data_IF_073665742316
#
_entry.id   IF_073665742316
#
_cell.length_a   1.000
_cell.length_b   1.000
_cell.length_c   1.000
_cell.angle_alpha   90.00
_cell.angle_beta   90.00
_cell.angle_gamma   90.00
#
_symmetry.space_group_name_H-M   'P 1'
#
loop_
_entity.id
_entity.type
_entity.pdbx_description
1 polymer ?
#
# COMPACT_ATOMS: atom_id res chain seq x y z
N UNK A 1 0.37 0.13 -18.82
CA UNK A 1 -1.13 0.60 -18.39
C UNK A 1 -0.60 2.61 -19.26
N UNK A 2 -0.90 3.33 -19.79
CA UNK A 2 -1.29 4.34 -20.37
C UNK A 2 -1.81 5.60 -19.44
N UNK A 3 -1.13 6.97 -20.05
CA UNK A 3 -1.74 7.87 -19.10
C UNK A 3 -2.96 8.06 -19.24
N UNK A 4 -4.02 7.53 -20.01
CA UNK A 4 -5.25 7.66 -20.19
C UNK A 4 -6.35 6.81 -19.47
N UNK A 5 -5.88 5.64 -19.35
CA UNK A 5 -5.81 4.24 -18.50
C UNK A 5 -6.14 5.18 -17.16
N UNK A 6 -4.59 5.39 -16.48
CA UNK A 6 -4.62 5.78 -15.16
C UNK A 6 -5.36 6.60 -14.85
N UNK A 7 -5.58 8.17 -16.18
CA UNK A 7 -6.99 9.51 -15.73
C UNK A 7 -8.04 8.54 -15.78
N UNK A 8 -8.70 7.68 -16.69
CA UNK A 8 -9.91 7.00 -16.22
C UNK A 8 -10.10 6.75 -15.06
N UNK A 9 -8.98 5.27 -14.17
CA UNK A 9 -9.61 5.26 -13.56
C UNK A 9 -9.52 5.82 -11.97
N UNK A 10 -8.54 6.47 -12.16
CA UNK A 10 -8.56 7.75 -11.29
C UNK A 10 -10.07 8.56 -11.14
N UNK A 11 -10.97 8.73 -12.16
CA UNK A 11 -11.86 9.50 -12.33
C UNK A 11 -13.38 8.78 -12.15
N UNK A 12 -12.96 7.26 -11.44
CA UNK A 12 -14.05 6.53 -11.02
C UNK A 12 -14.58 7.24 -9.59
N UNK A 13 -15.90 7.18 -9.67
CA UNK A 13 -16.74 8.01 -8.38
C UNK A 13 -16.26 7.55 -6.72
N UNK A 14 -15.91 6.31 -6.59
CA UNK A 14 -15.52 5.85 -5.42
C UNK A 14 -14.33 6.41 -4.95
N UNK A 15 -13.79 6.53 -6.28
CA UNK A 15 -12.02 7.17 -5.31
C UNK A 15 -12.20 8.57 -5.88
N UNK A 16 -12.69 9.36 -6.45
CA UNK A 16 -13.35 10.48 -5.88
C UNK A 16 -13.87 10.90 -4.91
N UNK A 17 -14.56 10.34 -4.39
CA UNK A 17 -15.36 10.24 -3.10
C UNK A 17 -14.67 10.15 -2.54
N UNK A 18 -13.67 8.87 -1.95
CA UNK A 18 -12.35 8.99 -1.54
C UNK A 18 -11.58 10.00 -1.11
N UNK A 19 -10.94 10.83 -2.59
CA UNK A 19 -10.53 11.89 -2.41
C UNK A 19 -11.06 12.99 -1.99
N UNK A 20 -12.61 13.48 -1.85
CA UNK A 20 -12.96 14.84 -1.40
C UNK A 20 -13.61 14.23 -0.04
N UNK A 21 -13.45 13.03 0.31
CA UNK A 21 -13.85 12.73 1.88
C UNK A 21 -12.66 13.18 3.08
N UNK A 22 -11.26 13.59 2.64
CA UNK A 22 -10.55 14.27 3.48
C UNK A 22 -9.29 15.12 2.52
N UNK A 23 -9.21 15.71 3.36
CA UNK A 23 -8.43 16.95 2.70
C UNK A 23 -6.74 16.48 2.19
N UNK A 24 -6.68 16.73 1.40
CA UNK A 24 -4.62 16.48 1.33
C UNK A 24 -3.60 16.77 2.59
N UNK A 25 -3.95 17.97 3.30
CA UNK A 25 -2.57 18.18 4.04
C UNK A 25 -3.66 17.58 5.62
N UNK A 26 -4.42 17.26 5.68
CA UNK A 26 -5.26 16.14 6.63
C UNK A 26 -4.46 14.60 6.30
N UNK A 27 -4.36 14.42 5.11
CA UNK A 27 -3.50 12.86 4.74
C UNK A 27 -2.46 13.28 5.15
N UNK A 28 -1.69 14.22 5.09
CA UNK A 28 0.22 14.15 4.89
C UNK A 28 0.02 14.61 6.40
N UNK A 29 -0.63 14.89 7.49
CA UNK A 29 -0.65 15.06 8.89
C UNK A 29 -0.86 13.72 9.52
N UNK A 30 -1.14 12.51 8.95
CA UNK A 30 -1.20 11.35 9.70
C UNK A 30 -0.04 10.56 9.58
N UNK A 31 0.71 10.25 10.42
CA UNK A 31 2.05 9.96 11.11
C UNK A 31 2.07 8.30 10.32
N UNK A 32 3.00 7.78 9.40
CA UNK A 32 3.25 6.77 9.33
C UNK A 32 3.20 5.88 10.66
N UNK A 33 2.18 4.27 9.81
CA UNK A 33 1.97 3.57 10.56
C UNK A 33 3.49 2.49 11.20
N UNK A 34 3.48 2.35 12.56
CA UNK A 34 4.91 1.43 13.00
C UNK A 34 3.95 0.20 12.61
N UNK A 35 5.00 -0.31 12.32
CA UNK A 35 5.01 -2.41 12.05
C UNK A 35 4.78 -2.71 13.57
N UNK A 36 4.72 -3.49 14.24
CA UNK A 36 5.12 -4.49 15.02
C UNK A 36 6.27 -5.37 14.73
N UNK A 37 7.68 -5.49 15.57
CA UNK A 37 8.50 -6.25 15.82
C UNK A 37 8.19 -6.99 16.52
N UNK A 38 8.54 -8.64 16.51
CA UNK A 38 8.70 -9.49 17.86
C UNK A 38 9.80 -8.94 18.63
N UNK A 39 10.03 -9.27 20.03
CA UNK A 39 10.60 -9.20 20.90
C UNK A 39 11.86 -9.49 20.70
N UNK A 40 12.97 -8.96 20.76
CA UNK A 40 14.71 -9.40 20.54
C UNK A 40 15.00 -10.90 20.96
N UNK A 41 14.54 -10.96 22.42
CA UNK A 41 14.52 -12.09 22.99
C UNK A 41 13.60 -13.55 22.61
N UNK A 42 12.53 -13.02 22.52
CA UNK A 42 11.51 -13.86 21.89
C UNK A 42 11.58 -14.73 20.82
N UNK A 43 12.12 -14.01 19.65
CA UNK A 43 12.14 -14.08 18.42
C UNK A 43 13.45 -14.76 17.96
N UNK A 44 14.57 -15.07 18.77
CA UNK A 44 15.57 -16.12 19.07
C UNK A 44 15.57 -17.55 19.47
N UNK A 45 14.18 -17.26 20.05
CA UNK A 45 13.56 -18.99 20.53
C UNK A 45 13.19 -19.69 19.56
N UNK A 46 12.82 -18.51 18.53
CA UNK A 46 11.35 -19.13 17.66
C UNK A 46 12.18 -19.25 15.94
N UNK A 47 11.12 -19.37 14.60
CA UNK A 47 11.20 -19.05 13.72
C UNK A 47 10.05 -18.01 13.09
N UNK A 48 9.56 -17.76 13.86
CA UNK A 48 8.38 -16.82 13.03
C UNK A 48 9.08 -15.47 12.42
N UNK A 49 7.77 -14.99 12.20
CA UNK A 49 8.16 -13.71 11.42
C UNK A 49 8.40 -12.41 12.51
N UNK A 50 9.62 -11.94 11.76
CA UNK A 50 10.01 -11.12 13.09
C UNK A 50 9.06 -9.88 13.06
N UNK A 51 8.95 -9.33 11.40
CA UNK A 51 7.63 -8.26 10.97
C UNK A 51 6.55 -8.80 11.44
N UNK A 52 5.66 -8.60 12.28
CA UNK A 52 4.52 -9.03 12.15
C UNK A 52 3.58 -8.52 11.28
N UNK A 53 4.16 -7.56 10.41
CA UNK A 53 3.11 -6.79 9.27
C UNK A 53 2.01 -5.63 9.71
N UNK A 54 0.72 -5.71 9.33
CA UNK A 54 -0.23 -4.86 9.25
C UNK A 54 -1.44 -5.29 10.20
N UNK A 55 -1.31 -6.13 11.42
CA UNK A 55 -2.50 -7.33 11.79
C UNK A 55 -3.41 -6.75 12.23
N UNK A 56 -3.83 -5.53 11.83
CA UNK A 56 -5.27 -4.99 11.96
C UNK A 56 -5.91 -4.40 11.11
N UNK A 57 -6.94 -4.47 10.68
CA UNK A 57 -7.66 -3.65 9.19
C UNK A 57 -7.71 -2.19 9.29
N UNK A 58 -7.83 -1.87 10.52
CA UNK A 58 -7.67 -0.41 10.96
C UNK A 58 -6.22 0.70 10.84
N UNK A 59 -5.52 -0.46 10.56
CA UNK A 59 -4.07 -0.04 10.47
C UNK A 59 -3.90 -0.01 9.27
N UNK A 60 -4.00 -0.75 8.46
CA UNK A 60 -4.13 -0.87 7.21
C UNK A 60 -4.92 -0.10 6.32
N UNK A 61 -6.18 0.27 6.73
CA UNK A 61 -7.10 1.54 6.36
C UNK A 61 -6.48 3.37 6.83
N UNK A 62 -5.86 3.08 7.43
CA UNK A 62 -4.83 4.05 8.59
C UNK A 62 -4.19 4.86 7.32
N UNK A 63 -3.41 3.55 7.38
CA UNK A 63 -2.11 4.03 6.48
C UNK A 63 -2.38 4.24 4.76
N UNK A 64 -3.30 3.64 4.38
CA UNK A 64 -3.46 3.56 2.96
C UNK A 64 -4.74 5.00 2.79
N UNK A 65 -5.17 5.48 3.82
CA UNK A 65 -5.95 6.74 3.98
C UNK A 65 -5.06 8.40 3.76
N UNK A 66 -3.79 8.01 4.27
CA UNK A 66 -2.69 8.93 3.46
C UNK A 66 -1.95 8.73 2.42
N UNK A 67 -2.83 8.18 1.20
CA UNK A 67 -2.21 8.34 0.35
C UNK A 67 -3.06 9.04 -0.83
N UNK A 68 -2.55 9.86 -1.38
CA UNK A 68 -2.96 11.35 -2.32
C UNK A 68 -3.28 10.84 -3.43
N UNK A 69 -3.82 9.71 -3.73
CA UNK A 69 -4.08 9.24 -5.28
C UNK A 69 -3.51 10.54 -6.50
N UNK A 70 -2.18 10.19 -6.26
CA UNK A 70 -1.55 11.51 -6.66
C UNK A 70 -2.23 11.16 -8.89
N UNK A 71 -2.27 12.32 -9.50
CA UNK A 71 -2.37 12.62 -11.02
C UNK A 71 -1.46 11.59 -11.58
N UNK A 72 -0.17 11.72 -11.47
CA UNK A 72 1.14 11.12 -11.68
C UNK A 72 1.54 10.49 -10.74
N UNK A 73 1.32 9.00 -10.67
CA UNK A 73 1.78 8.32 -9.50
C UNK A 73 3.18 7.67 -9.33
N UNK A 74 4.14 8.87 -9.31
CA UNK A 74 5.69 8.30 -9.36
C UNK A 74 5.92 7.18 -8.52
N UNK A 75 5.37 6.56 -7.53
CA UNK A 75 5.94 5.54 -7.12
C UNK A 75 5.13 4.25 -7.65
N UNK A 76 4.19 4.08 -9.19
CA UNK A 76 4.25 3.47 -9.98
C UNK A 76 5.45 2.97 -11.25
N UNK A 77 6.42 4.36 -11.03
CA UNK A 77 8.04 4.46 -11.90
C UNK A 77 8.74 3.57 -10.93
N UNK A 78 8.79 2.97 -10.45
CA UNK A 78 9.87 2.81 -9.23
C UNK A 78 9.38 1.13 -9.02
N UNK A 79 8.18 0.92 -9.59
CA UNK A 79 8.05 -0.82 -9.15
C UNK A 79 8.16 -1.72 -10.49
N UNK A 80 9.23 -2.43 -10.25
CA UNK A 80 9.54 -3.15 -11.50
C UNK A 80 8.48 -3.84 -12.49
N UNK A 81 7.63 -4.55 -11.69
CA UNK A 81 6.19 -5.35 -12.36
C UNK A 81 5.30 -3.71 -12.67
N UNK A 82 5.46 -3.06 -12.56
CA UNK A 82 4.37 -2.01 -12.77
C UNK A 82 3.09 -2.34 -11.99
N UNK A 83 2.97 -2.29 -11.04
CA UNK A 83 1.61 -2.38 -9.96
C UNK A 83 0.94 -1.12 -9.93
N UNK A 84 -0.51 -1.12 -10.13
CA UNK A 84 -1.40 -0.20 -9.96
C UNK A 84 -1.05 0.61 -8.78
N UNK A 85 -0.08 1.09 -7.85
CA UNK A 85 -0.55 1.46 -6.97
C UNK A 85 -1.47 2.68 -6.09
N UNK A 86 -1.99 3.26 -6.70
CA UNK A 86 -2.65 4.07 -6.19
C UNK A 86 -4.31 3.43 -6.38
N UNK A 87 -4.19 2.35 -6.84
CA UNK A 87 -5.71 1.96 -7.21
C UNK A 87 -5.89 0.56 -6.22
N UNK A 88 -4.92 -0.09 -5.67
CA UNK A 88 -4.75 -0.92 -4.67
C UNK A 88 -4.53 -0.31 -3.50
N UNK A 89 -3.74 0.79 -3.01
CA UNK A 89 -4.04 1.40 -2.11
C UNK A 89 -5.68 2.33 -1.24
N UNK A 90 -6.17 2.54 -2.68
CA UNK A 90 -7.38 3.02 -2.68
C UNK A 90 -8.17 2.22 -2.57
N UNK A 91 -8.43 0.65 -2.47
CA UNK A 91 -9.39 -0.66 -2.57
C UNK A 91 -8.98 -0.79 -0.81
N UNK A 92 -8.12 -0.68 -0.41
CA UNK A 92 -7.91 -1.11 0.96
C UNK A 92 -8.26 0.18 1.86
N UNK A 93 -7.89 1.60 1.52
CA UNK A 93 -9.14 3.10 2.03
C UNK A 93 -10.71 2.69 2.01
N UNK A 94 -11.03 2.43 1.11
CA UNK A 94 -12.52 1.92 1.29
C UNK A 94 -13.16 0.21 1.26
N UNK A 95 -12.33 -0.38 2.71
CA UNK A 95 -12.28 -1.61 2.92
C UNK A 95 -12.19 -2.90 1.98
N UNK A 96 -11.93 -2.70 0.73
CA UNK A 96 -12.40 -3.88 -0.45
C UNK A 96 -10.63 -4.52 -0.15
N UNK A 97 -10.60 -5.27 0.63
CA UNK A 97 -9.30 -5.49 0.46
C UNK A 97 -8.67 -6.76 -0.50
N UNK A 98 -9.90 -7.52 -0.92
CA UNK A 98 -10.40 -8.50 -1.85
C UNK A 98 -9.86 -7.56 -3.27
N UNK A 99 -10.33 -6.66 -3.90
CA UNK A 99 -10.14 -5.99 -4.78
C UNK A 99 -8.93 -5.35 -5.02
N UNK A 100 -8.39 -5.21 -3.55
CA UNK A 100 -7.11 -5.04 -3.38
C UNK A 100 -6.14 -5.45 -3.65
N UNK A 101 -5.98 -6.99 -3.61
CA UNK A 101 -5.09 -8.53 -4.01
C UNK A 101 -5.37 -8.63 -5.68
N UNK A 102 -6.32 -8.36 -5.38
CA UNK A 102 -6.87 -8.55 -7.47
C UNK A 102 -5.74 -7.55 -8.25
N UNK A 103 -6.18 -6.00 -7.75
CA UNK A 103 -5.26 -5.23 -8.46
C UNK A 103 -3.75 -5.63 -8.65
N UNK A 104 -3.86 -6.16 -7.44
CA UNK A 104 -1.76 -6.82 -7.17
C UNK A 104 -1.57 -7.49 -8.28
N UNK A 105 -2.28 -8.43 -8.36
CA UNK A 105 -1.96 -9.76 -9.32
C UNK A 105 -2.21 -9.49 -10.58
N UNK A 106 -2.99 -8.06 -10.58
CA UNK A 106 -3.20 -7.78 -12.37
C UNK A 106 -1.89 -7.99 -12.96
N UNK A 107 -0.76 -7.75 -12.41
CA UNK A 107 0.96 -7.48 -12.72
C UNK A 107 2.00 -8.02 -12.07
N UNK A 108 1.16 -8.84 -10.50
CA UNK A 108 2.50 -9.27 -9.79
C UNK A 108 2.00 -10.84 -9.62
N UNK A 109 2.96 -11.62 -9.83
CA UNK A 109 2.32 -13.09 -9.58
C UNK A 109 2.84 -13.94 -8.42
N UNK A 110 3.24 -12.51 -7.45
CA UNK A 110 3.96 -13.17 -5.71
C UNK A 110 3.65 -11.75 -5.15
N UNK A 111 2.66 -11.48 -5.15
CA UNK A 111 2.41 -9.93 -3.92
C UNK A 111 2.88 -10.27 -2.12
N UNK A 112 2.49 -11.45 -1.93
CA UNK A 112 2.59 -11.80 -0.31
C UNK A 112 4.69 -12.22 -0.42
N UNK A 113 5.16 -12.37 -1.18
CA UNK A 113 6.69 -12.49 -1.14
C UNK A 113 7.12 -11.01 -1.36
N UNK A 114 6.64 -10.49 -2.49
CA UNK A 114 7.37 -8.87 -2.89
C UNK A 114 6.97 -7.86 -1.64
N UNK A 115 5.63 -8.20 -0.85
CA UNK A 115 5.15 -7.36 0.46
C UNK A 115 6.34 -7.23 1.28
N UNK A 116 6.82 -8.55 1.09
CA UNK A 116 7.95 -9.27 2.17
C UNK A 116 9.67 -8.55 2.20
N UNK A 117 9.96 -8.87 0.69
CA UNK A 117 10.87 -9.33 0.72
C UNK A 117 11.79 -7.76 -0.65
N UNK A 118 11.13 -7.04 -1.46
CA UNK A 118 11.23 -6.05 -2.34
C UNK A 118 11.69 -5.19 -1.35
N UNK A 119 13.05 -4.49 -1.83
CA UNK A 119 13.48 -2.90 -1.42
C UNK A 119 12.51 -1.90 -1.19
N UNK A 120 11.79 -1.30 -0.98
CA UNK A 120 10.82 -0.18 -1.40
C UNK A 120 11.36 1.02 -1.43
N UNK A 121 11.98 1.07 -0.14
CA UNK A 121 12.71 2.42 0.55
C UNK A 121 13.78 2.70 -1.01
N UNK A 122 14.01 1.68 -1.86
CA UNK A 122 14.72 1.93 -2.85
C UNK A 122 14.04 2.19 -4.29
N UNK A 123 12.98 1.24 -4.15
CA UNK A 123 11.64 1.29 -5.27
C UNK A 123 10.65 2.23 -5.06
N UNK A 124 9.69 1.66 -4.86
CA UNK A 124 7.96 2.54 -5.05
C UNK A 124 7.97 3.40 -3.76
N UNK A 125 8.32 3.11 -2.45
CA UNK A 125 8.41 4.44 -1.53
C UNK A 125 9.59 5.40 -1.66
N UNK A 126 10.94 5.18 -2.50
CA UNK A 126 11.36 6.03 -2.45
C UNK A 126 10.87 7.38 -3.75
N UNK A 127 10.43 6.65 -4.68
CA UNK A 127 9.82 7.47 -5.34
C UNK A 127 8.20 8.34 -5.17
N UNK A 128 7.65 7.87 -4.02
CA UNK A 128 6.56 8.19 -3.50
C UNK A 128 6.83 9.69 -3.54
N UNK A 129 5.25 10.76 -3.28
CA UNK A 129 5.45 12.23 -3.06
C UNK A 129 5.76 13.01 -1.91
N UNK A 130 5.27 11.72 -0.61
CA UNK A 130 6.11 11.91 0.26
C UNK A 130 7.37 12.17 0.55
N UNK A 131 8.21 11.36 -0.09
CA UNK A 131 9.69 11.52 0.02
C UNK A 131 10.49 12.57 -0.85
N UNK A 132 10.00 12.03 -2.05
CA UNK A 132 9.96 13.18 -3.44
C UNK A 132 10.08 14.48 -3.15
N UNK A 133 9.03 15.12 -2.43
CA UNK A 133 8.26 16.73 -2.43
C UNK A 133 7.83 16.84 -0.80
N UNK A 134 7.42 16.63 -0.35
CA UNK A 134 6.97 16.68 1.29
C UNK A 134 8.56 16.09 2.57
N UNK A 135 9.41 15.56 1.94
CA UNK A 135 10.57 15.21 2.52
C UNK A 135 9.67 14.37 3.94
N UNK A 136 8.79 13.67 4.15
CA UNK A 136 8.28 13.21 4.75
C UNK A 136 8.16 11.41 4.80
N UNK A 137 8.12 10.71 5.60
CA UNK A 137 7.69 9.34 5.14
C UNK A 137 7.01 8.78 4.62
N UNK A 138 7.26 7.99 2.98
CA UNK A 138 6.46 7.79 2.32
C UNK A 138 5.00 6.69 3.03
N UNK A 139 4.49 6.87 2.34
CA UNK A 139 3.08 5.77 2.06
C UNK A 139 4.10 4.16 2.28
N UNK A 140 3.41 3.49 3.31
CA UNK A 140 3.80 1.99 3.84
C UNK A 140 3.43 0.93 2.70
N UNK A 141 3.93 1.15 0.98
CA UNK A 141 3.41 0.58 0.06
C UNK A 141 3.68 -1.12 0.56
N UNK A 142 5.05 -1.19 0.09
CA UNK A 142 5.03 -2.96 0.69
C UNK A 142 4.48 -3.55 1.80
N UNK A 143 4.14 -2.73 2.93
CA UNK A 143 3.37 -3.37 4.16
C UNK A 143 1.56 -3.22 3.48
N UNK A 144 1.12 -2.34 2.78
CA UNK A 144 0.19 -2.29 2.65
C UNK A 144 -0.07 -3.98 1.35
N UNK A 145 0.51 -4.16 0.38
CA UNK A 145 0.87 -5.01 -0.57
C UNK A 145 0.95 -6.17 0.27
N UNK A 146 1.83 -6.58 1.61
CA UNK A 146 1.72 -7.78 2.27
C UNK A 146 0.47 -8.07 2.60
N UNK A 147 -0.39 -6.74 3.55
CA UNK A 147 -1.40 -6.69 4.08
C UNK A 147 -2.33 -7.28 3.17
N UNK A 148 -2.81 -7.03 1.82
CA UNK A 148 -4.13 -6.96 0.65
C UNK A 148 -3.62 -8.97 0.35
N UNK A 149 -2.30 -9.19 0.67
CA UNK A 149 -2.14 -10.58 -0.01
C UNK A 149 -2.47 -11.84 1.20
N UNK A 150 -1.60 -11.24 2.00
CA UNK A 150 -2.59 -11.97 3.46
C UNK A 150 -3.53 -12.34 3.74
N UNK A 151 -4.67 -11.20 3.80
CA UNK A 151 -6.11 -11.04 3.80
C UNK A 151 -6.36 -11.66 2.96
N UNK A 152 -5.96 -11.91 1.45
CA UNK A 152 -6.50 -12.98 0.44
C UNK A 152 -6.34 -14.33 0.56
N UNK A 153 -5.71 -14.46 1.42
CA UNK A 153 -4.73 -16.17 1.57
C UNK A 153 -5.71 -16.53 2.89
N UNK A 154 -5.74 -15.64 3.85
CA UNK A 154 -6.59 -15.95 5.37
C UNK A 154 -7.95 -15.93 4.51
N UNK A 155 -8.59 -15.04 4.17
CA UNK A 155 -10.28 -15.40 3.42
C UNK A 155 -10.70 -17.03 2.73
N UNK A 156 -9.51 -17.61 1.97
CA UNK A 156 -9.53 -18.71 1.42
C UNK A 156 -10.39 -18.12 -0.05
N UNK A 157 -10.72 -16.78 -0.46
CA UNK A 157 -11.35 -16.49 -1.61
C UNK A 157 -9.59 -17.00 -2.87
N UNK A 158 -10.03 -17.09 -3.83
CA UNK A 158 -8.95 -16.83 -4.84
C UNK A 158 -9.18 -16.20 -5.85
#
# INVERSE_FOLDING_TARGET
MNKEELSAQRAEKWREELRRSRKAKERTDIPRVKMKELDPAYRITNREEVNCGLTREQKAVLEATRCLDCVEPLCMTGCPVGINIPKFIKNIERGDFLSAARTLKETSALPAVCGRVCPQERQCESKCFYTQKLKKEPIAIGYLERFAADYEHASGEV
#
